data_IF_714399770335
#
_entry.id   IF_714399770335
#
_cell.length_a   1.000
_cell.length_b   1.000
_cell.length_c   1.000
_cell.angle_alpha   90.00
_cell.angle_beta   90.00
_cell.angle_gamma   90.00
#
_symmetry.space_group_name_H-M   'P 1'
#
loop_
_entity.id
_entity.type
_entity.pdbx_description
1 polymer ?
#
# COMPACT_ATOMS: atom_id res chain seq x y z
N UNK A 1 42.37 5.21 38.10
CA UNK A 1 40.97 4.63 37.85
C UNK A 1 40.27 4.64 36.51
N UNK A 2 41.05 3.32 35.89
CA UNK A 2 40.87 2.70 34.76
C UNK A 2 39.48 2.35 34.01
N UNK A 3 38.50 3.14 33.01
CA UNK A 3 37.27 2.63 32.50
C UNK A 3 37.96 1.03 32.13
N UNK A 4 36.49 0.08 32.00
CA UNK A 4 36.02 -1.18 32.11
C UNK A 4 36.06 -1.36 30.40
N UNK A 5 37.32 -1.73 29.78
CA UNK A 5 37.40 -2.25 28.39
C UNK A 5 36.02 -3.00 28.20
N UNK A 6 34.40 -3.42 27.97
CA UNK A 6 33.43 -3.77 27.02
C UNK A 6 33.96 -4.85 25.86
N UNK A 7 34.67 -5.89 26.08
CA UNK A 7 34.31 -6.37 25.05
C UNK A 7 33.20 -6.91 24.61
N UNK A 8 33.02 -6.67 23.29
CA UNK A 8 31.42 -6.91 22.57
C UNK A 8 32.09 -7.82 21.71
N UNK A 9 31.77 -9.62 22.36
CA UNK A 9 31.46 -10.55 22.24
C UNK A 9 30.63 -10.63 20.15
N UNK A 10 31.51 -10.78 19.57
CA UNK A 10 30.22 -10.40 17.80
C UNK A 10 29.94 -12.40 17.86
N UNK A 11 28.85 -12.18 18.20
CA UNK A 11 27.79 -13.36 17.44
C UNK A 11 28.61 -13.58 16.02
N UNK A 12 28.73 -15.07 16.32
CA UNK A 12 29.28 -15.45 14.69
C UNK A 12 27.64 -15.33 14.07
N UNK A 13 28.04 -14.92 12.37
CA UNK A 13 26.83 -14.89 11.80
C UNK A 13 25.93 -16.34 11.67
N UNK A 14 24.86 -16.02 12.41
CA UNK A 14 23.87 -17.45 12.09
C UNK A 14 23.97 -18.12 10.76
N UNK A 15 24.37 -18.93 10.89
CA UNK A 15 24.30 -20.01 9.38
C UNK A 15 23.73 -19.73 8.13
N UNK A 16 23.06 -18.78 7.71
CA UNK A 16 21.83 -18.38 6.89
C UNK A 16 22.59 -18.63 4.96
N UNK A 17 21.72 -19.37 4.29
CA UNK A 17 21.92 -19.72 3.44
C UNK A 17 22.44 -18.65 2.38
N UNK A 18 23.70 -19.03 1.56
CA UNK A 18 23.70 -17.84 0.69
C UNK A 18 22.22 -17.23 -0.12
N UNK A 19 22.28 -15.67 -0.44
CA UNK A 19 21.25 -15.64 -0.93
C UNK A 19 21.23 -14.81 -2.21
N UNK A 20 21.32 -14.85 -3.77
CA UNK A 20 21.69 -14.88 -5.23
C UNK A 20 20.87 -13.73 -5.37
N UNK A 21 21.50 -12.98 -5.70
CA UNK A 21 20.76 -11.59 -6.12
C UNK A 21 20.73 -10.97 -7.99
N UNK A 22 20.15 -10.74 -8.95
CA UNK A 22 20.57 -10.88 -10.08
C UNK A 22 18.90 -9.65 -10.53
N UNK A 23 19.18 -8.39 -11.21
CA UNK A 23 18.44 -7.92 -12.16
C UNK A 23 18.39 -8.79 -13.38
N UNK A 24 16.95 -8.86 -13.85
CA UNK A 24 16.35 -9.66 -15.07
C UNK A 24 15.45 -8.63 -15.29
N UNK A 25 14.85 -9.36 -17.10
CA UNK A 25 13.57 -8.59 -17.59
C UNK A 25 12.50 -9.68 -16.80
N UNK A 26 11.35 -8.99 -16.74
CA UNK A 26 10.14 -9.85 -16.10
C UNK A 26 9.54 -10.62 -17.12
N UNK A 27 9.55 -12.15 -15.90
CA UNK A 27 9.30 -13.45 -16.26
C UNK A 27 8.36 -13.93 -15.38
N UNK A 28 6.76 -14.42 -15.93
CA UNK A 28 5.60 -14.13 -15.41
C UNK A 28 6.05 -15.78 -14.38
N UNK A 29 6.88 -16.87 -14.93
CA UNK A 29 7.29 -17.56 -14.60
C UNK A 29 8.34 -18.04 -13.06
N UNK A 30 8.56 -16.51 -12.71
CA UNK A 30 8.97 -16.15 -11.74
C UNK A 30 8.36 -15.75 -10.07
N UNK A 31 7.31 -15.68 -10.97
CA UNK A 31 6.20 -15.33 -9.66
C UNK A 31 4.88 -15.89 -9.75
N UNK A 32 4.64 -17.40 -9.72
CA UNK A 32 3.50 -18.24 -10.70
C UNK A 32 2.18 -17.96 -9.87
N UNK A 33 0.90 -18.04 -11.01
CA UNK A 33 -0.13 -17.96 -10.54
C UNK A 33 -1.03 -19.62 -9.74
N UNK A 34 -1.61 -18.78 -8.18
CA UNK A 34 -2.33 -20.10 -7.71
C UNK A 34 -1.21 -20.45 -6.67
N UNK A 35 0.04 -20.26 -5.78
CA UNK A 35 0.59 -20.40 -4.74
C UNK A 35 0.08 -19.92 -3.75
N UNK A 36 -0.08 -20.56 -2.48
CA UNK A 36 -0.27 -20.04 -1.42
C UNK A 36 1.44 -19.99 -0.54
N UNK A 37 1.84 -18.64 -1.00
CA UNK A 37 3.57 -18.76 -0.89
C UNK A 37 3.90 -16.97 -1.36
N UNK A 38 3.16 -15.72 -1.08
CA UNK A 38 3.79 -14.79 -1.44
C UNK A 38 3.45 -13.72 -0.02
N UNK A 39 4.00 -12.89 0.35
CA UNK A 39 3.64 -12.10 1.13
C UNK A 39 4.38 -10.24 0.23
N UNK A 40 3.50 -9.69 0.75
CA UNK A 40 3.36 -8.07 0.34
C UNK A 40 3.64 -6.83 1.65
N UNK A 41 3.68 -6.03 1.47
CA UNK A 41 3.08 -4.72 1.65
C UNK A 41 2.04 -4.22 1.76
N UNK A 42 1.53 -4.28 0.54
CA UNK A 42 0.13 -4.08 0.00
C UNK A 42 -0.38 -4.97 -1.21
N UNK A 43 -1.68 -4.73 -1.71
CA UNK A 43 -2.21 -5.49 -3.09
C UNK A 43 -1.77 -5.13 -3.92
N UNK A 44 -1.23 -3.86 -4.43
CA UNK A 44 -0.37 -3.77 -5.40
C UNK A 44 1.27 -4.33 -5.74
N UNK A 45 1.13 -5.08 -4.65
CA UNK A 45 2.97 -5.64 -4.72
C UNK A 45 2.74 -6.90 -4.86
N UNK A 46 1.43 -7.68 -5.03
CA UNK A 46 1.05 -8.88 -5.17
C UNK A 46 1.80 -9.80 -6.40
N UNK A 47 1.62 -10.71 -6.38
CA UNK A 47 2.69 -11.33 -7.71
C UNK A 47 0.91 -11.08 -8.56
N UNK A 48 0.13 -11.29 -8.77
CA UNK A 48 -0.56 -11.12 -9.97
C UNK A 48 -0.63 -9.11 -9.90
N UNK A 49 -0.29 -8.22 -9.11
CA UNK A 49 -0.72 -6.90 -9.97
C UNK A 49 0.71 -6.58 -10.21
N UNK A 50 2.28 -7.16 -9.19
CA UNK A 50 3.62 -6.85 -10.16
C UNK A 50 3.13 -7.16 -11.82
N UNK A 51 2.76 -8.59 -12.13
CA UNK A 51 2.83 -9.26 -13.14
C UNK A 51 2.12 -8.23 -14.32
N UNK A 52 0.76 -8.00 -13.76
CA UNK A 52 -0.09 -6.85 -14.64
C UNK A 52 0.75 -5.73 -14.91
N UNK A 53 1.11 -5.33 -14.03
CA UNK A 53 2.56 -4.02 -14.31
C UNK A 53 3.48 -3.44 -15.00
N UNK A 54 4.06 -5.19 -14.79
CA UNK A 54 4.91 -4.86 -15.79
C UNK A 54 4.81 -5.48 -17.67
N UNK A 55 3.55 -5.01 -17.88
CA UNK A 55 3.36 -5.30 -19.32
C UNK A 55 2.10 -4.04 -19.52
N UNK A 56 2.72 -2.57 -18.46
CA UNK A 56 2.14 -1.16 -18.57
C UNK A 56 3.11 -1.01 -19.45
N UNK A 57 3.35 -0.35 -20.93
CA UNK A 57 4.22 0.45 -21.75
C UNK A 57 4.31 1.49 -21.51
N UNK A 58 4.10 2.38 -20.31
CA UNK A 58 4.24 3.51 -20.03
C UNK A 58 6.08 3.53 -19.28
N UNK A 59 6.28 2.48 -19.14
CA UNK A 59 7.43 1.47 -17.96
C UNK A 59 8.43 1.06 -18.66
N UNK A 60 9.50 1.10 -18.33
CA UNK A 60 11.01 0.03 -18.80
C UNK A 60 10.94 -0.75 -17.68
N UNK A 61 10.58 -2.14 -17.23
CA UNK A 61 10.20 -2.98 -16.46
C UNK A 61 11.34 -3.73 -16.16
N UNK A 62 11.81 -4.05 -14.85
CA UNK A 62 13.01 -4.84 -14.42
C UNK A 62 12.44 -5.62 -13.11
N UNK A 63 12.91 -6.33 -12.77
CA UNK A 63 12.51 -7.02 -11.64
C UNK A 63 14.21 -7.70 -10.64
N UNK A 64 14.57 -7.16 -9.54
CA UNK A 64 15.85 -7.38 -8.98
C UNK A 64 14.99 -9.15 -8.10
N UNK A 65 15.78 -10.19 -8.78
CA UNK A 65 15.34 -11.26 -8.04
C UNK A 65 15.92 -12.07 -6.87
N UNK A 66 15.81 -12.71 -5.73
CA UNK A 66 16.56 -13.26 -5.14
C UNK A 66 16.22 -14.43 -4.85
N UNK A 67 17.20 -15.08 -4.44
CA UNK A 67 17.30 -16.81 -4.89
C UNK A 67 17.75 -17.82 -4.05
N UNK A 68 17.73 -18.58 -3.65
CA UNK A 68 18.51 -19.55 -2.58
C UNK A 68 18.08 -21.24 -2.94
N UNK A 69 19.51 -22.13 -3.40
CA UNK A 69 19.38 -23.25 -3.99
C UNK A 69 18.48 -23.39 -5.34
N UNK A 70 18.42 -22.63 -6.26
CA UNK A 70 17.61 -22.50 -7.22
C UNK A 70 16.44 -21.88 -6.89
N UNK A 71 15.68 -21.60 -5.82
CA UNK A 71 14.28 -21.29 -5.34
C UNK A 71 14.21 -19.98 -5.45
N UNK A 72 13.36 -19.22 -5.93
CA UNK A 72 12.83 -17.78 -6.12
C UNK A 72 12.42 -17.72 -4.72
N UNK A 73 13.31 -16.44 -3.91
CA UNK A 73 12.95 -16.01 -2.69
C UNK A 73 12.14 -14.62 -2.13
N UNK A 74 12.19 -13.73 -3.21
CA UNK A 74 11.85 -12.65 -3.29
C UNK A 74 11.90 -12.18 -4.42
N UNK A 75 11.02 -10.81 -5.44
CA UNK A 75 11.17 -10.27 -6.94
C UNK A 75 10.74 -8.69 -5.79
N UNK A 76 11.29 -7.72 -6.71
CA UNK A 76 11.56 -6.38 -6.15
C UNK A 76 11.46 -5.71 -7.53
N UNK A 77 10.38 -5.08 -7.68
CA UNK A 77 9.95 -4.58 -9.23
C UNK A 77 10.34 -3.26 -9.31
N UNK A 78 11.23 -2.99 -10.50
CA UNK A 78 12.36 -1.38 -10.60
C UNK A 78 11.12 -1.25 -12.12
N UNK A 79 10.93 0.27 -11.75
CA UNK A 79 10.08 0.93 -12.68
C UNK A 79 11.07 1.99 -13.40
N UNK A 80 11.09 2.57 -14.70
CA UNK A 80 11.79 3.40 -15.36
C UNK A 80 10.64 4.09 -16.21
N UNK A 81 10.25 5.10 -16.17
CA UNK A 81 9.46 5.51 -16.68
C UNK A 81 9.99 5.83 -18.80
N UNK A 82 9.05 5.23 -19.58
CA UNK A 82 9.72 6.05 -20.52
C UNK A 82 9.37 7.13 -21.43
N UNK A 83 8.11 8.00 -21.16
CA UNK A 83 8.01 9.19 -20.93
C UNK A 83 8.93 10.07 -20.40
N UNK A 84 8.80 11.71 -21.25
CA UNK A 84 9.39 12.42 -20.18
C UNK A 84 8.53 13.23 -19.64
N UNK A 85 7.10 12.62 -18.75
CA UNK A 85 6.52 13.03 -17.79
C UNK A 85 6.67 11.68 -16.72
N UNK A 86 5.86 12.23 -15.47
CA UNK A 86 5.40 11.67 -14.24
C UNK A 86 3.67 11.82 -14.38
N UNK A 87 3.11 10.70 -14.36
CA UNK A 87 1.63 10.70 -14.73
C UNK A 87 0.91 11.55 -13.74
N UNK A 88 1.45 11.27 -12.35
CA UNK A 88 1.21 11.93 -11.27
C UNK A 88 2.11 12.74 -10.47
N UNK A 89 1.78 14.01 -9.96
CA UNK A 89 2.26 14.62 -8.93
C UNK A 89 2.84 13.76 -7.57
N UNK A 90 1.94 13.34 -7.30
CA UNK A 90 1.98 12.10 -5.80
C UNK A 90 3.37 11.00 -6.36
N UNK A 91 4.00 10.87 -7.63
CA UNK A 91 4.61 9.73 -7.53
C UNK A 91 5.68 10.67 -8.02
N UNK A 92 5.74 12.13 -8.51
CA UNK A 92 7.16 13.31 -8.73
C UNK A 92 7.70 13.62 -7.56
N UNK A 93 9.23 12.90 -7.86
CA UNK A 93 10.10 13.19 -6.17
C UNK A 93 10.75 14.26 -5.97
N UNK A 94 10.56 15.48 -7.23
CA UNK A 94 10.50 16.85 -7.25
C UNK A 94 9.30 17.41 -6.54
N UNK A 95 8.52 16.70 -6.76
CA UNK A 95 7.24 17.48 -6.32
C UNK A 95 7.30 17.23 -4.33
N UNK A 96 7.77 16.30 -3.91
CA UNK A 96 7.94 15.55 -3.03
C UNK A 96 9.07 15.55 -1.96
N UNK A 97 10.39 15.74 -2.81
CA UNK A 97 11.59 16.24 -2.23
C UNK A 97 12.04 17.14 -2.88
N UNK A 98 11.69 18.52 -3.01
CA UNK A 98 12.60 19.65 -3.76
C UNK A 98 13.60 19.51 -3.64
N UNK A 99 14.24 19.70 -2.14
CA UNK A 99 15.65 20.13 -2.02
C UNK A 99 16.08 19.22 -1.95
N UNK A 100 15.85 17.60 -2.03
CA UNK A 100 17.05 16.38 -2.31
C UNK A 100 17.20 16.07 -3.94
N UNK A 101 15.81 16.47 -4.55
CA UNK A 101 16.25 16.40 -6.31
C UNK A 101 16.38 17.64 -6.99
N UNK A 102 16.96 18.65 -6.47
CA UNK A 102 17.21 19.91 -7.19
C UNK A 102 18.20 19.82 -8.39
N UNK A 103 19.23 19.26 -7.99
CA UNK A 103 20.11 18.74 -8.68
C UNK A 103 20.18 17.89 -9.70
N UNK A 104 18.89 17.11 -9.84
CA UNK A 104 18.41 15.91 -10.84
C UNK A 104 18.03 16.17 -12.27
N UNK A 105 18.30 15.29 -12.77
CA UNK A 105 18.20 15.76 -14.20
C UNK A 105 16.74 15.94 -14.68
N UNK A 106 16.19 16.76 -15.46
CA UNK A 106 14.81 16.90 -15.75
C UNK A 106 14.04 16.25 -16.40
N UNK A 107 14.11 15.64 -16.90
CA UNK A 107 13.91 14.08 -17.58
C UNK A 107 13.77 12.89 -16.64
N UNK A 108 12.53 12.38 -16.59
CA UNK A 108 11.77 11.34 -15.72
C UNK A 108 12.68 10.04 -16.67
N UNK A 109 13.06 9.97 -17.79
CA UNK A 109 13.83 8.55 -18.42
C UNK A 109 14.67 8.45 -18.05
N UNK A 110 15.47 9.43 -17.31
CA UNK A 110 16.70 8.94 -15.74
C UNK A 110 16.63 8.13 -14.79
N UNK A 111 15.00 8.34 -14.08
CA UNK A 111 14.73 7.89 -12.83
C UNK A 111 14.63 6.59 -12.80
N UNK A 112 14.71 5.82 -11.75
CA UNK A 112 14.01 4.38 -11.32
C UNK A 112 13.36 4.03 -10.15
N UNK A 113 12.19 3.99 -9.71
CA UNK A 113 11.19 3.96 -9.14
C UNK A 113 11.81 2.05 -8.47
N UNK A 114 11.85 1.82 -7.06
CA UNK A 114 12.46 0.88 -6.36
C UNK A 114 11.19 0.36 -5.56
N UNK A 115 11.05 -0.61 -6.28
CA UNK A 115 9.91 -1.29 -5.60
C UNK A 115 8.32 -1.33 -5.36
N UNK A 116 7.75 -0.23 -6.66
CA UNK A 116 6.28 -0.14 -6.40
C UNK A 116 6.31 1.68 -7.36
N UNK A 117 5.13 1.51 -7.99
CA UNK A 117 4.90 2.80 -8.43
C UNK A 117 3.38 3.10 -8.16
N UNK A 118 2.61 1.83 -7.95
CA UNK A 118 0.81 1.87 -8.12
C UNK A 118 0.68 1.49 -6.20
N UNK A 119 -0.86 2.42 -6.18
CA UNK A 119 -1.47 2.54 -5.08
C UNK A 119 -0.49 3.07 -3.66
N UNK A 120 0.74 4.06 -4.35
CA UNK A 120 1.57 5.19 -3.11
C UNK A 120 2.50 3.78 -2.41
N UNK A 121 2.56 2.68 -2.91
CA UNK A 121 3.67 2.00 -1.93
C UNK A 121 4.55 1.23 -2.74
N UNK A 122 5.46 1.19 -1.97
CA UNK A 122 6.93 0.35 -2.23
C UNK A 122 7.18 -0.66 -1.78
N UNK A 123 7.90 -1.85 -2.16
CA UNK A 123 8.86 -2.82 -1.73
C UNK A 123 8.63 -4.26 -2.46
N UNK A 124 9.09 -5.33 -1.60
CA UNK A 124 9.36 -6.46 -2.62
C UNK A 124 8.07 -7.38 -2.13
N UNK A 125 7.73 -8.49 -3.30
CA UNK A 125 6.98 -9.47 -2.90
C UNK A 125 7.85 -10.87 -2.83
N UNK A 126 8.20 -11.05 -1.08
CA UNK A 126 8.59 -12.38 -0.72
C UNK A 126 7.96 -13.17 -0.38
N UNK A 127 8.51 -14.73 -0.32
CA UNK A 127 8.06 -16.27 -0.28
C UNK A 127 7.24 -15.66 1.25
N UNK A 128 6.16 -16.32 1.44
CA UNK A 128 5.38 -16.38 2.44
C UNK A 128 6.21 -17.79 3.42
N UNK A 129 6.52 -17.44 4.58
CA UNK A 129 6.55 -18.98 5.61
C UNK A 129 8.07 -18.64 5.78
N UNK A 130 8.72 -17.75 5.15
CA UNK A 130 10.25 -17.60 5.70
C UNK A 130 9.87 -16.89 7.19
N UNK A 131 10.93 -17.35 7.43
CA UNK A 131 11.43 -16.51 9.35
C UNK A 131 11.86 -15.00 8.68
N UNK A 132 11.29 -14.41 9.84
CA UNK A 132 11.76 -12.81 9.82
C UNK A 132 12.83 -12.82 9.27
N UNK A 133 13.94 -13.30 10.13
CA UNK A 133 15.21 -13.04 9.96
C UNK A 133 15.58 -13.01 8.84
N UNK A 134 15.02 -13.93 7.94
CA UNK A 134 15.66 -14.49 6.60
C UNK A 134 14.49 -13.61 5.49
N UNK A 135 13.62 -13.12 5.22
CA UNK A 135 12.47 -12.88 4.95
C UNK A 135 13.42 -10.96 5.03
N UNK A 136 13.57 -10.19 6.18
CA UNK A 136 14.53 -9.42 6.32
C UNK A 136 15.70 -9.23 5.21
N UNK A 137 16.84 -10.36 5.62
CA UNK A 137 17.95 -10.54 4.46
C UNK A 137 17.72 -10.41 3.48
N UNK A 138 16.39 -11.00 2.77
CA UNK A 138 15.60 -11.28 1.03
C UNK A 138 15.68 -10.03 0.53
N UNK A 139 15.02 -8.98 1.56
CA UNK A 139 14.20 -7.66 1.22
C UNK A 139 15.20 -6.79 1.32
N UNK A 140 16.62 -6.71 2.25
CA UNK A 140 18.14 -6.08 2.22
C UNK A 140 18.33 -6.07 0.71
N UNK A 141 18.62 -7.21 0.11
CA UNK A 141 19.58 -7.70 -0.68
C UNK A 141 19.07 -7.63 -1.91
N UNK A 142 17.42 -7.74 -1.73
CA UNK A 142 16.50 -7.44 -2.65
C UNK A 142 17.21 -5.52 -3.13
N UNK A 143 16.89 -4.78 -2.04
CA UNK A 143 16.99 -3.00 -2.38
C UNK A 143 18.16 -2.44 -2.98
N UNK A 144 19.42 -3.24 -1.97
CA UNK A 144 21.07 -3.34 -2.58
C UNK A 144 21.24 -3.52 -3.72
N UNK A 145 20.92 -4.97 -4.03
CA UNK A 145 20.77 -5.07 -5.76
C UNK A 145 20.29 -4.18 -6.46
N UNK A 146 18.82 -3.81 -6.29
CA UNK A 146 18.41 -2.82 -7.15
C UNK A 146 18.94 -1.25 -7.03
N UNK A 147 19.42 -0.58 -5.94
CA UNK A 147 20.47 0.82 -6.19
C UNK A 147 21.68 0.57 -6.96
N UNK A 148 22.33 -0.80 -6.49
CA UNK A 148 23.88 -0.90 -7.22
C UNK A 148 23.60 -1.27 -8.30
N UNK A 149 22.62 -1.47 -8.91
CA UNK A 149 22.03 -2.37 -10.95
C UNK A 149 21.92 -0.63 -11.13
N UNK A 150 20.52 0.47 -10.09
CA UNK A 150 20.58 1.47 -10.87
C UNK A 150 21.69 2.43 -11.06
N UNK A 151 22.70 2.40 -10.59
CA UNK A 151 23.93 3.05 -10.51
C UNK A 151 25.00 2.40 -11.21
N UNK A 152 25.10 1.25 -11.81
CA UNK A 152 25.47 0.80 -12.88
C UNK A 152 24.98 1.10 -14.11
N UNK A 153 23.87 1.29 -14.06
CA UNK A 153 23.24 2.13 -15.26
C UNK A 153 22.97 3.64 -15.23
N UNK A 154 23.62 4.25 -14.56
CA UNK A 154 23.53 5.70 -14.19
C UNK A 154 22.33 6.24 -14.24
N UNK A 155 21.18 5.56 -13.18
CA UNK A 155 20.40 6.08 -13.15
C UNK A 155 19.71 6.73 -11.74
N UNK A 156 18.65 7.97 -11.34
CA UNK A 156 18.43 8.00 -10.60
C UNK A 156 17.66 7.33 -9.73
N UNK A 157 17.82 6.41 -9.03
CA UNK A 157 17.22 5.67 -8.37
C UNK A 157 16.16 6.06 -6.97
N UNK A 158 15.21 5.81 -6.21
CA UNK A 158 14.59 5.69 -5.56
C UNK A 158 13.50 4.68 -4.77
N UNK A 159 13.56 4.98 -3.60
CA UNK A 159 11.85 4.24 -3.33
C UNK A 159 10.97 5.54 -2.31
N UNK A 160 9.83 5.58 -3.45
CA UNK A 160 9.12 6.19 -2.61
C UNK A 160 8.12 5.28 -2.24
N UNK A 161 6.85 6.02 -1.37
CA UNK A 161 6.47 5.61 -0.17
C UNK A 161 6.33 3.48 0.39
N UNK A 162 7.70 3.85 0.50
CA UNK A 162 8.53 2.74 1.43
C UNK A 162 8.03 3.24 2.74
N UNK A 163 6.97 1.68 3.07
CA UNK A 163 6.59 1.40 4.33
C UNK A 163 7.37 1.21 5.56
N UNK A 164 7.05 1.61 6.58
CA UNK A 164 8.30 1.85 8.26
C UNK A 164 9.07 0.35 8.35
N UNK A 165 8.05 -0.13 8.05
CA UNK A 165 8.89 -1.70 8.44
C UNK A 165 9.83 -2.24 7.05
N UNK A 166 9.84 -1.65 6.37
CA UNK A 166 10.49 -1.78 5.53
C UNK A 166 11.50 -0.75 5.27
N UNK A 167 11.81 0.41 5.78
CA UNK A 167 12.63 1.44 5.91
C UNK A 167 14.10 0.95 5.98
N UNK A 168 14.18 0.43 7.03
CA UNK A 168 15.60 -0.64 7.75
C UNK A 168 16.52 -1.14 6.46
N UNK A 169 15.76 -2.03 5.43
CA UNK A 169 16.42 -2.25 4.33
C UNK A 169 16.74 -1.58 3.13
N UNK A 170 15.96 -0.81 3.09
CA UNK A 170 15.73 0.50 2.04
C UNK A 170 16.82 1.11 2.64
N UNK A 171 17.05 1.76 3.90
CA UNK A 171 18.17 2.66 4.52
C UNK A 171 19.27 2.09 4.25
N UNK A 172 19.69 1.13 4.65
CA UNK A 172 21.04 -0.02 4.19
C UNK A 172 21.62 0.34 3.48
N UNK A 173 20.23 -0.28 2.58
CA UNK A 173 21.03 -0.51 0.72
C UNK A 173 21.46 0.68 -0.19
N UNK A 174 20.74 1.71 0.79
CA UNK A 174 21.13 3.13 0.42
C UNK A 174 22.37 3.93 1.01
N UNK A 175 23.18 3.30 1.39
CA UNK A 175 24.51 3.52 1.83
C UNK A 175 24.09 5.13 2.92
N UNK A 176 25.10 5.90 2.51
CA UNK A 176 25.37 7.16 3.17
C UNK A 176 23.91 7.90 2.27
N UNK A 177 22.72 7.56 1.95
CA UNK A 177 21.50 8.03 1.09
C UNK A 177 20.65 8.91 2.88
N UNK A 178 19.82 9.78 1.84
CA UNK A 178 19.17 10.22 2.12
C UNK A 178 17.82 9.60 2.72
N UNK A 179 17.15 9.47 3.92
CA UNK A 179 15.79 9.40 4.47
C UNK A 179 14.87 10.12 4.49
N UNK A 180 13.48 10.79 4.27
CA UNK A 180 12.40 11.72 4.07
C UNK A 180 11.29 10.96 4.31
N UNK A 181 10.31 11.59 5.91
CA UNK A 181 9.07 11.35 5.98
C UNK A 181 7.99 12.02 4.52
N UNK A 182 7.41 11.24 3.91
CA UNK A 182 6.69 11.95 3.07
C UNK A 182 5.24 12.22 3.22
N UNK A 183 4.50 10.92 3.95
CA UNK A 183 3.33 10.73 4.41
C UNK A 183 3.47 10.20 5.61
N UNK A 184 1.71 9.46 6.05
CA UNK A 184 1.46 8.82 6.90
C UNK A 184 -0.01 8.16 6.24
N UNK A 185 0.60 6.45 6.73
CA UNK A 185 -0.55 5.64 6.73
C UNK A 185 -1.33 5.29 7.58
N UNK A 186 -3.05 5.66 7.61
CA UNK A 186 -3.67 4.84 8.79
C UNK A 186 -3.83 3.22 8.77
N UNK A 187 -3.18 2.81 9.88
CA UNK A 187 -3.65 1.02 9.55
C UNK A 187 -4.79 0.79 11.16
N UNK A 188 -5.31 0.19 11.21
CA UNK A 188 -5.98 -0.47 12.17
C UNK A 188 -6.32 -1.61 12.68
N UNK A 189 -5.89 -2.08 13.54
CA UNK A 189 -5.75 -3.44 14.40
C UNK A 189 -7.38 -3.90 14.37
N UNK A 190 -7.68 -5.12 13.61
CA UNK A 190 -8.90 -5.34 13.48
C UNK A 190 -8.84 -7.06 14.83
N UNK A 191 -9.93 -6.73 15.79
CA UNK A 191 -10.32 -7.62 16.86
C UNK A 191 -10.64 -8.86 16.43
N UNK A 192 -10.77 -10.31 16.64
CA UNK A 192 -11.18 -11.45 16.21
C UNK A 192 -12.94 -11.58 17.02
N UNK A 193 -12.76 -10.51 17.90
CA UNK A 193 -14.07 -10.27 18.94
C UNK A 193 -15.17 -9.34 18.32
N UNK A 194 -15.19 -8.70 17.12
CA UNK A 194 -16.00 -8.53 16.78
C UNK A 194 -15.95 -7.33 17.23
N UNK A 195 -17.51 -6.43 16.85
CA UNK A 195 -17.49 -5.35 17.90
C UNK A 195 -17.17 -4.34 19.00
N UNK A 196 -17.53 -5.91 19.92
CA UNK A 196 -17.00 -5.82 21.72
C UNK A 196 -15.60 -5.53 21.56
N UNK A 197 -15.13 -6.34 20.85
CA UNK A 197 -13.61 -6.51 20.95
C UNK A 197 -13.18 -5.67 20.57
N UNK A 198 -13.38 -4.57 19.32
CA UNK A 198 -12.97 -3.48 18.53
C UNK A 198 -13.08 -2.12 19.89
N UNK A 199 -14.46 -2.24 20.67
CA UNK A 199 -14.51 -1.39 21.35
C UNK A 199 -13.76 -1.20 22.68
N UNK A 200 -13.62 -2.43 22.96
CA UNK A 200 -12.51 -2.95 24.45
C UNK A 200 -11.19 -2.41 23.75
N UNK A 201 -10.26 -2.30 23.05
CA UNK A 201 -9.26 -1.83 22.69
C UNK A 201 -8.94 -0.52 22.42
N UNK A 202 -10.37 0.32 21.89
CA UNK A 202 -9.98 1.79 21.86
C UNK A 202 -10.32 2.57 23.33
N UNK A 203 -9.28 3.71 23.81
CA UNK A 203 -9.79 4.75 24.97
C UNK A 203 -10.66 5.26 24.97
N UNK A 204 -11.68 5.77 26.22
CA UNK A 204 -12.79 5.77 26.20
C UNK A 204 -13.46 6.98 25.59
N UNK A 205 -12.52 7.89 24.94
CA UNK A 205 -13.09 9.33 24.30
C UNK A 205 -13.65 8.54 22.87
N UNK A 206 -12.99 7.67 22.11
CA UNK A 206 -13.02 7.05 21.30
C UNK A 206 -14.00 6.41 21.02
N UNK A 207 -13.87 5.46 22.15
CA UNK A 207 -15.28 4.21 22.26
C UNK A 207 -16.66 4.99 22.18
N UNK A 208 -16.70 6.62 22.45
CA UNK A 208 -18.03 7.42 23.02
C UNK A 208 -17.88 7.88 21.54
N UNK A 209 -17.06 8.33 20.44
CA UNK A 209 -17.55 8.65 19.32
C UNK A 209 -17.88 7.97 18.34
N UNK A 210 -17.37 6.55 18.40
CA UNK A 210 -17.52 5.24 17.42
C UNK A 210 -18.71 4.93 17.93
N UNK A 211 -19.69 4.62 19.43
CA UNK A 211 -21.21 5.15 19.81
C UNK A 211 -21.63 5.64 19.30
N UNK A 212 -21.45 6.97 19.43
CA UNK A 212 -22.83 7.89 18.65
C UNK A 212 -22.67 8.10 17.49
N UNK A 213 -21.59 7.56 16.22
CA UNK A 213 -21.59 7.60 14.97
C UNK A 213 -22.64 6.21 14.51
N UNK A 214 -22.06 4.99 15.33
CA UNK A 214 -23.16 3.80 15.21
C UNK A 214 -24.90 4.26 15.04
N UNK A 215 -24.69 4.87 16.84
CA UNK A 215 -26.38 5.17 16.65
C UNK A 215 -27.22 6.37 16.13
N UNK A 216 -26.08 7.22 15.62
CA UNK A 216 -26.61 7.73 14.54
C UNK A 216 -27.14 7.32 12.95
N UNK A 217 -26.21 6.75 12.81
CA UNK A 217 -26.20 5.59 11.17
C UNK A 217 -27.68 4.99 11.36
N UNK A 218 -27.55 4.17 12.61
CA UNK A 218 -28.54 3.63 12.64
C UNK A 218 -29.90 4.32 12.59
N UNK A 219 -30.28 5.21 13.65
CA UNK A 219 -31.45 5.98 13.45
C UNK A 219 -31.52 7.00 12.19
N UNK A 220 -30.25 7.08 11.26
CA UNK A 220 -30.69 7.70 9.99
C UNK A 220 -30.82 6.32 8.83
N UNK A 221 -30.46 5.09 9.29
CA UNK A 221 -30.53 4.05 7.99
C UNK A 221 -29.46 4.01 7.39
N UNK A 222 -28.50 4.70 7.78
CA UNK A 222 -26.92 4.49 6.93
C UNK A 222 -26.07 3.44 6.80
N UNK A 223 -26.40 3.03 7.10
CA UNK A 223 -25.55 1.42 6.94
C UNK A 223 -25.17 1.36 5.63
N UNK A 224 -23.52 0.63 5.55
CA UNK A 224 -23.28 0.63 3.46
C UNK A 224 -23.99 -0.89 3.82
N UNK A 225 -23.87 -0.89 2.51
CA UNK A 225 -24.43 -2.68 1.72
C UNK A 225 -23.23 -2.78 1.54
N UNK A 226 -23.04 -4.29 1.17
CA UNK A 226 -21.71 -4.80 1.35
C UNK A 226 -22.13 -5.73 -0.02
N UNK A 227 -21.02 -5.17 -1.28
CA UNK A 227 -21.34 -6.04 -2.16
C UNK A 227 -20.13 -6.67 -2.78
N UNK A 228 -20.77 -7.87 -3.90
CA UNK A 228 -19.27 -8.84 -4.43
C UNK A 228 -19.12 -8.62 -5.87
N UNK A 229 -18.95 -9.47 -6.78
CA UNK A 229 -18.15 -9.46 -7.76
C UNK A 229 -19.56 -9.64 -9.09
N UNK A 230 -20.93 -9.64 -8.64
CA UNK A 230 -22.38 -9.37 -8.82
C UNK A 230 -22.50 -8.66 -9.02
N UNK A 231 -22.33 -7.33 -8.37
CA UNK A 231 -22.83 -6.02 -7.84
C UNK A 231 -22.08 -5.39 -8.78
N UNK A 232 -20.65 -5.45 -9.00
CA UNK A 232 -19.82 -4.61 -9.53
C UNK A 232 -20.34 -3.95 -10.59
N UNK A 233 -20.58 -4.23 -11.63
CA UNK A 233 -20.84 -4.06 -12.87
C UNK A 233 -22.09 -2.90 -12.76
N UNK A 234 -23.30 -3.32 -12.02
CA UNK A 234 -24.19 -2.41 -11.48
C UNK A 234 -24.02 -1.06 -11.01
N UNK A 235 -23.34 -1.45 -9.78
CA UNK A 235 -22.64 -0.02 -8.52
C UNK A 235 -21.49 1.03 -9.93
N UNK A 236 -20.71 0.12 -10.69
CA UNK A 236 -19.90 0.99 -11.01
C UNK A 236 -20.09 2.41 -11.48
N UNK A 237 -21.42 2.41 -12.74
CA UNK A 237 -21.58 3.56 -13.27
C UNK A 237 -22.14 5.15 -12.25
N UNK A 238 -22.43 4.43 -10.94
CA UNK A 238 -22.43 5.63 -10.19
C UNK A 238 -21.15 5.96 -9.33
N UNK A 239 -20.66 4.45 -8.89
CA UNK A 239 -19.36 5.17 -8.30
C UNK A 239 -18.51 5.76 -8.73
N UNK A 240 -18.15 5.33 -10.20
CA UNK A 240 -16.93 6.09 -10.60
C UNK A 240 -17.12 7.70 -10.95
N UNK A 241 -18.28 7.98 -11.09
CA UNK A 241 -18.42 9.14 -11.12
C UNK A 241 -18.31 10.37 -9.98
N UNK A 242 -18.81 9.39 -8.52
CA UNK A 242 -18.95 9.90 -7.22
C UNK A 242 -17.72 9.95 -6.84
N UNK A 243 -16.26 8.71 -7.47
CA UNK A 243 -15.02 8.82 -6.91
C UNK A 243 -14.27 10.33 -7.93
N UNK A 244 -14.53 10.55 -9.04
CA UNK A 244 -14.01 10.93 -9.67
C UNK A 244 -14.38 12.42 -9.13
N UNK A 245 -15.57 12.74 -8.89
CA UNK A 245 -15.89 14.25 -8.25
C UNK A 245 -15.03 14.43 -6.95
N UNK A 246 -15.02 13.17 -6.04
CA UNK A 246 -14.02 13.58 -4.95
C UNK A 246 -12.62 13.76 -4.95
N UNK A 247 -11.78 13.09 -5.98
CA UNK A 247 -10.83 13.40 -6.71
C UNK A 247 -10.99 14.81 -7.75
N UNK A 248 -11.27 14.93 -8.16
CA UNK A 248 -11.09 16.39 -8.69
C UNK A 248 -11.14 17.64 -7.69
N UNK A 249 -11.88 17.71 -6.65
CA UNK A 249 -12.40 18.70 -5.24
C UNK A 249 -10.63 18.34 -4.53
N UNK A 250 -10.28 17.19 -4.66
CA UNK A 250 -8.48 17.17 -4.15
C UNK A 250 -7.72 17.42 -5.37
N UNK A 251 -7.77 18.11 -6.00
CA UNK A 251 -7.00 18.35 -7.18
C UNK A 251 -6.10 17.35 -7.56
N UNK A 252 -6.78 16.23 -7.65
CA UNK A 252 -6.47 15.42 -8.45
C UNK A 252 -7.50 14.32 -9.50
N UNK A 253 -7.83 15.16 -10.58
CA UNK A 253 -9.03 14.87 -11.38
C UNK A 253 -8.47 13.61 -12.04
N UNK A 254 -9.73 12.40 -12.55
CA UNK A 254 -9.23 11.15 -12.86
C UNK A 254 -10.74 11.20 -13.92
N UNK A 255 -10.27 10.31 -14.71
CA UNK A 255 -11.49 9.84 -15.62
C UNK A 255 -12.31 8.70 -15.09
N UNK A 256 -13.63 9.16 -15.17
CA UNK A 256 -14.54 7.46 -14.81
C UNK A 256 -14.20 6.29 -15.12
N UNK A 257 -14.23 5.84 -16.38
CA UNK A 257 -13.57 5.33 -17.44
C UNK A 257 -12.03 4.42 -16.90
N UNK A 258 -11.19 5.46 -16.07
CA UNK A 258 -9.83 4.82 -16.03
C UNK A 258 -9.86 4.20 -14.51
N UNK A 259 -11.22 5.14 -13.31
CA UNK A 259 -11.26 4.44 -12.38
C UNK A 259 -12.09 2.96 -12.59
N UNK A 260 -13.10 2.86 -13.25
CA UNK A 260 -13.33 1.84 -13.77
C UNK A 260 -12.75 0.69 -14.29
N UNK A 261 -11.78 1.17 -14.95
CA UNK A 261 -10.56 0.17 -15.70
C UNK A 261 -9.64 -0.44 -14.27
N UNK A 262 -9.15 0.57 -13.53
CA UNK A 262 -8.62 0.54 -12.19
C UNK A 262 -9.28 -0.57 -11.26
N UNK A 263 -10.57 -0.03 -11.04
CA UNK A 263 -11.25 -1.04 -9.98
C UNK A 263 -11.36 -2.70 -10.80
N UNK A 264 -11.77 -2.70 -11.97
CA UNK A 264 -12.50 -3.87 -12.25
C UNK A 264 -10.50 -5.10 -11.82
N UNK A 265 -9.60 -3.83 -12.32
CA UNK A 265 -8.14 -4.50 -12.28
C UNK A 265 -7.69 -5.22 -10.84
N UNK A 266 -8.03 -4.30 -10.19
CA UNK A 266 -7.76 -4.56 -8.87
C UNK A 266 -8.80 -5.50 -7.94
N UNK A 267 -9.80 -5.80 -8.41
CA UNK A 267 -11.41 -6.76 -7.79
C UNK A 267 -10.30 -8.04 -8.59
N UNK A 268 -9.55 -8.03 -9.92
CA UNK A 268 -9.21 -9.51 -10.29
C UNK A 268 -7.45 -9.79 -9.60
N UNK A 269 -7.47 -9.37 -9.15
CA UNK A 269 -5.68 -9.39 -8.14
C UNK A 269 -6.29 -9.70 -6.71
N UNK A 270 -7.12 -9.14 -6.26
CA UNK A 270 -7.91 -9.28 -4.84
C UNK A 270 -7.79 -11.20 -4.81
N UNK A 271 -6.76 -11.81 -4.47
CA UNK A 271 -7.36 -13.66 -4.26
C UNK A 271 -8.01 -13.81 -3.01
N UNK A 272 -7.95 -13.45 -1.68
CA UNK A 272 -8.36 -13.97 -0.68
C UNK A 272 -9.86 -12.91 -0.55
N UNK A 273 -10.07 -12.30 -1.85
CA UNK A 273 -11.87 -11.74 -1.58
C UNK A 273 -11.66 -10.19 -1.62
N UNK A 274 -12.68 -9.75 -1.71
CA UNK A 274 -13.27 -8.02 -1.48
C UNK A 274 -14.20 -7.83 -1.37
N UNK A 275 -14.65 -6.81 -1.26
CA UNK A 275 -16.03 -6.19 -1.52
C UNK A 275 -16.00 -4.79 -1.49
N UNK A 276 -17.21 -4.54 -2.33
CA UNK A 276 -17.79 -2.90 -2.10
C UNK A 276 -18.58 -2.54 -1.07
N UNK A 277 -18.54 -1.38 -0.43
CA UNK A 277 -19.32 -0.95 0.43
C UNK A 277 -19.98 0.45 0.45
N UNK A 278 -21.38 0.21 -0.12
CA UNK A 278 -22.43 1.27 -0.65
C UNK A 278 -23.59 2.17 0.27
N UNK A 279 -23.27 3.06 0.79
CA UNK A 279 -23.97 3.92 1.49
C UNK A 279 -25.22 4.88 0.33
N UNK A 280 -26.71 4.19 0.73
CA UNK A 280 -27.84 5.28 0.27
C UNK A 280 -28.63 5.85 1.23
N UNK A 281 -29.23 7.10 0.50
CA UNK A 281 -30.30 6.99 1.36
C UNK A 281 -31.45 7.30 0.92
N UNK A 282 -32.44 7.29 1.81
CA UNK A 282 -34.24 6.67 1.52
C UNK A 282 -34.60 7.05 0.34
N UNK A 283 -33.93 7.60 -0.41
CA UNK A 283 -34.21 7.67 -2.29
C UNK A 283 -33.90 6.65 -2.60
N UNK A 284 -32.44 6.06 -2.03
CA UNK A 284 -31.82 5.21 -3.16
C UNK A 284 -30.97 5.73 -3.80
N UNK A 285 -30.36 7.07 -3.77
CA UNK A 285 -29.28 7.84 -3.99
C UNK A 285 -28.11 7.87 -3.48
N UNK A 286 -26.56 7.19 -4.26
CA UNK A 286 -25.54 7.15 -3.55
C UNK A 286 -24.86 7.72 -2.72
N UNK A 287 -24.78 7.51 -1.67
CA UNK A 287 -24.15 8.70 -0.91
C UNK A 287 -22.55 8.64 -0.50
N UNK A 288 -22.09 7.63 -0.88
CA UNK A 288 -20.67 7.36 -0.45
C UNK A 288 -20.77 5.77 -1.13
N UNK A 289 -19.33 5.52 -1.58
CA UNK A 289 -19.26 4.15 -1.81
C UNK A 289 -17.00 4.19 -1.73
N UNK A 290 -17.33 3.00 -1.00
CA UNK A 290 -15.53 2.31 -0.79
C UNK A 290 -15.51 1.07 -1.16
N UNK A 291 -14.30 0.74 -1.52
CA UNK A 291 -13.76 -0.64 -1.63
C UNK A 291 -12.68 -1.54 -1.07
N UNK A 292 -12.96 -2.61 -0.63
CA UNK A 292 -11.71 -3.22 0.70
C UNK A 292 -11.41 -4.68 -0.50
N UNK A 293 -10.14 -4.81 -0.34
CA UNK A 293 -9.81 -6.28 -0.35
C UNK A 293 -8.85 -6.72 0.16
N UNK A 294 -8.93 -8.32 0.45
CA UNK A 294 -8.38 -9.49 1.49
C UNK A 294 -6.41 -9.95 0.62
N UNK A 295 -5.44 -9.78 1.38
CA UNK A 295 -4.66 -10.25 1.54
C UNK A 295 -3.93 -10.90 2.75
N UNK A 296 -3.89 -12.32 2.74
CA UNK A 296 -3.65 -12.91 4.13
C UNK A 296 -4.47 -12.55 5.00
N UNK A 297 -3.53 -12.22 6.29
CA UNK A 297 -4.65 -11.51 7.36
C UNK A 297 -4.59 -10.48 7.43
N UNK A 298 -4.40 -9.34 6.23
CA UNK A 298 -4.74 -8.21 5.67
C UNK A 298 -5.79 -7.60 5.39
N UNK A 299 -6.48 -6.55 5.02
CA UNK A 299 -7.75 -5.86 4.66
C UNK A 299 -7.25 -4.41 4.21
N UNK A 300 -7.02 -4.08 2.94
CA UNK A 300 -6.63 -2.89 2.01
C UNK A 300 -8.38 -2.06 1.87
N UNK A 301 -8.34 -0.68 2.07
CA UNK A 301 -9.15 0.04 1.58
C UNK A 301 -8.76 0.59 0.35
N UNK A 302 -9.20 0.33 -0.98
CA UNK A 302 -8.73 1.42 -2.03
C UNK A 302 -9.89 2.52 -2.14
N UNK A 303 -10.49 2.69 -3.70
CA UNK A 303 -11.04 4.07 -3.83
C UNK A 303 -12.25 4.19 -3.03
N UNK A 304 -12.35 5.95 -3.17
CA UNK A 304 -13.59 6.08 -2.12
C UNK A 304 -14.15 6.95 -3.06
N UNK A 305 -16.00 6.87 -3.02
CA UNK A 305 -16.58 8.23 -3.47
C UNK A 305 -17.47 8.95 -2.62
N UNK A 306 -17.65 10.06 -2.09
CA UNK A 306 -18.18 10.85 -1.41
C UNK A 306 -19.21 12.22 -1.68
N UNK A 307 -20.44 11.80 -1.27
CA UNK A 307 -20.98 13.02 -1.98
C UNK A 307 -20.92 14.68 -0.81
N UNK A 308 -21.18 15.53 -1.23
CA UNK A 308 -21.10 16.82 -0.54
C UNK A 308 -22.16 17.44 0.29
N UNK A 309 -23.33 16.29 0.75
CA UNK A 309 -24.37 16.60 1.70
C UNK A 309 -23.94 17.06 2.85
N UNK A 310 -23.97 18.25 3.38
CA UNK A 310 -22.78 18.74 4.25
C UNK A 310 -23.20 18.25 5.91
N UNK A 311 -24.26 17.83 5.90
CA UNK A 311 -24.91 17.65 7.45
C UNK A 311 -24.21 15.86 7.50
N UNK A 312 -24.39 15.06 6.79
CA UNK A 312 -24.51 13.69 7.13
C UNK A 312 -22.67 13.05 6.50
N UNK A 313 -22.44 14.12 6.14
CA UNK A 313 -20.83 13.74 5.49
C UNK A 313 -19.95 13.19 6.31
N UNK A 314 -19.85 13.25 7.50
CA UNK A 314 -18.58 12.68 8.34
C UNK A 314 -19.17 11.41 8.78
N UNK A 315 -20.39 11.42 8.85
CA UNK A 315 -21.15 9.82 9.38
C UNK A 315 -20.87 8.62 7.85
N UNK A 316 -21.37 9.40 6.70
CA UNK A 316 -21.41 8.31 5.15
C UNK A 316 -19.72 8.14 5.27
N UNK A 317 -18.81 9.11 5.39
CA UNK A 317 -17.57 8.51 5.11
C UNK A 317 -16.81 7.85 6.25
N UNK A 318 -17.13 7.63 7.57
CA UNK A 318 -16.82 6.75 8.81
C UNK A 318 -17.50 5.32 8.54
N UNK A 319 -18.54 5.21 8.35
CA UNK A 319 -19.45 4.51 7.61
C UNK A 319 -18.44 3.52 6.72
N UNK A 320 -18.28 4.34 5.93
CA UNK A 320 -17.78 3.36 4.42
C UNK A 320 -16.37 3.40 4.23
N UNK A 321 -15.43 3.69 5.01
CA UNK A 321 -14.07 4.28 4.58
C UNK A 321 -13.68 3.47 6.17
N UNK A 322 -14.34 3.13 7.27
CA UNK A 322 -13.99 2.51 8.52
C UNK A 322 -14.73 1.22 9.05
N UNK A 323 -16.22 1.42 9.40
CA UNK A 323 -16.65 0.78 9.84
C UNK A 323 -17.52 -0.56 9.28
N UNK A 324 -17.71 -0.42 7.80
CA UNK A 324 -18.24 -1.36 7.04
C UNK A 324 -16.63 -2.37 6.49
N UNK A 325 -15.80 -1.80 6.13
CA UNK A 325 -14.37 -2.13 5.75
C UNK A 325 -14.22 -2.75 7.17
N UNK A 326 -14.11 -3.21 8.33
CA UNK A 326 -13.69 -3.15 9.92
C UNK A 326 -14.53 -4.53 9.83
N UNK A 327 -15.83 -4.43 9.58
CA UNK A 327 -16.66 -5.23 9.66
C UNK A 327 -16.40 -6.43 8.59
N UNK A 328 -16.29 -6.22 7.50
CA UNK A 328 -15.40 -7.17 6.14
C UNK A 328 -14.18 -7.62 7.02
N UNK A 329 -13.08 -6.94 6.93
CA UNK A 329 -12.23 -7.81 8.00
C UNK A 329 -12.24 -8.27 8.73
N UNK A 330 -13.44 -8.19 9.75
CA UNK A 330 -13.27 -9.06 10.87
C UNK A 330 -14.20 -10.47 10.51
N UNK A 331 -15.02 -10.13 9.49
CA UNK A 331 -15.29 -11.46 8.73
C UNK A 331 -14.72 -12.53 8.03
N UNK A 332 -13.83 -11.87 7.44
CA UNK A 332 -12.49 -12.39 6.82
C UNK A 332 -11.31 -12.69 7.55
N UNK A 333 -11.45 -12.96 9.34
CA UNK A 333 -10.36 -12.83 10.07
C UNK A 333 -9.28 -12.35 9.59
N UNK A 334 -9.35 -11.19 9.02
CA UNK A 334 -8.20 -10.11 9.13
C UNK A 334 -7.70 -9.79 10.70
N UNK A 335 -6.44 -9.43 11.01
CA UNK A 335 -6.11 -8.91 12.41
C UNK A 335 -5.73 -7.48 11.65
N UNK A 336 -5.52 -7.03 10.41
CA UNK A 336 -5.30 -5.93 10.31
C UNK A 336 -6.05 -5.23 8.99
N UNK A 337 -6.44 -3.49 9.42
CA UNK A 337 -6.71 -3.12 8.27
C UNK A 337 -6.00 -1.41 7.81
N UNK A 338 -5.84 -1.65 6.38
CA UNK A 338 -4.90 -0.75 5.70
C UNK A 338 -5.75 0.64 5.44
N UNK A 339 -6.21 1.47 5.97
CA UNK A 339 -7.28 2.56 5.38
C UNK A 339 -6.85 3.82 4.50
N UNK A 340 -5.46 3.35 4.06
CA UNK A 340 -4.75 3.96 2.73
C UNK A 340 -4.03 5.42 3.41
N UNK A 341 -3.45 5.80 2.59
CA UNK A 341 -2.84 7.59 2.95
C UNK A 341 -3.88 8.74 3.39
N UNK A 342 -3.50 9.60 3.81
CA UNK A 342 -4.18 11.20 4.14
C UNK A 342 -5.43 10.97 4.86
N UNK A 343 -5.63 11.73 5.55
CA UNK A 343 -6.97 12.20 6.53
C UNK A 343 -6.37 11.42 7.60
N UNK A 344 -5.73 11.79 8.81
CA UNK A 344 -4.83 10.91 9.84
C UNK A 344 -6.01 11.57 10.80
N UNK A 345 -6.48 12.18 11.46
CA UNK A 345 -7.36 12.87 12.82
C UNK A 345 -8.89 11.81 12.39
N UNK A 346 -8.85 11.78 11.11
CA UNK A 346 -10.77 11.34 11.64
C UNK A 346 -10.93 9.60 11.50
N UNK A 347 -9.16 9.11 10.83
CA UNK A 347 -8.99 7.67 11.09
C UNK A 347 -8.71 7.57 12.47
N UNK A 348 -7.99 7.94 13.07
CA UNK A 348 -7.20 8.30 14.52
C UNK A 348 -8.81 8.09 15.38
N UNK A 349 -9.27 8.69 15.69
CA UNK A 349 -10.63 9.14 16.15
C UNK A 349 -11.08 7.75 16.69
N UNK A 350 -10.84 6.55 15.43
CA UNK A 350 -11.80 5.64 15.61
C UNK A 350 -10.63 4.30 15.59
N UNK A 351 -9.18 4.66 15.99
CA UNK A 351 -8.62 3.61 16.45
C UNK A 351 -7.15 3.10 15.59
N UNK A 352 -7.14 3.64 14.02
CA UNK A 352 -6.15 3.66 13.75
C UNK A 352 -4.67 4.55 14.01
N UNK A 353 -3.58 3.67 13.96
CA UNK A 353 -2.41 3.85 14.21
C UNK A 353 -2.24 4.70 12.93
N UNK A 354 -0.92 5.55 13.04
CA UNK A 354 -0.90 6.42 11.74
C UNK A 354 0.87 5.86 12.14
N UNK A 355 0.87 5.29 10.81
CA UNK A 355 2.61 5.05 10.53
C UNK A 355 3.30 6.00 9.70
N UNK A 356 4.55 5.97 10.33
CA UNK A 356 5.25 6.94 8.77
C UNK A 356 5.45 6.12 7.86
N UNK A 357 5.60 6.87 6.45
CA UNK A 357 6.08 6.32 5.50
C UNK A 357 6.71 7.21 4.08
N UNK A 358 7.85 6.48 3.58
CA UNK A 358 9.10 7.32 3.60
C UNK A 358 9.43 7.03 2.11
N UNK A 359 10.15 8.29 1.65
CA UNK A 359 11.48 8.30 0.98
C UNK A 359 12.23 7.73 0.96
N UNK A 360 12.96 7.30 0.07
CA UNK A 360 15.05 6.60 0.41
C UNK A 360 15.49 7.05 -1.03
N UNK A 361 16.40 7.72 -1.25
CA UNK A 361 17.25 7.93 -1.63
C UNK A 361 19.06 7.96 -1.05
N UNK A 362 19.55 6.93 -2.33
CA UNK A 362 20.69 6.68 -2.23
C UNK A 362 22.15 7.71 -2.40
N UNK A 363 22.82 7.46 -1.34
CA UNK A 363 24.18 8.27 -1.69
C UNK A 363 24.92 8.32 -3.25
N UNK A 364 25.23 9.43 -3.46
CA UNK A 364 26.12 9.76 -4.29
C UNK A 364 27.50 8.83 -4.78
#
# INVERSE_FOLDING_TARGET
MSRPVIQVLGDEPSGGRPIDTEVVRPDPALLPEGGPGWTAAGLALLPPAVRAAALDRRWQVHWAVARSGGAVLGVLPLYRPITGSVPDPAMDPRALLPDLTAEWPADPATWLYVGGYHDLIAGPVVRAGLVPEEAGRVRAALAERAFDWAAGQGLRAFGLYVPDELLAAYHSAAGAGTVSRIAEEAVLPVPADGDDGYLGHLPAQHRRTVRKDWAELDRLGLRAVEGGAADLESLLPEAVELIAALRARHGTPDHPRLIAMRLRAWVRQAADGWASFAVRDQGGRLLAVSFAACHGRTAETGEIGLTEESGLRHLVYSETLVYAPLRFAQHRGCTTLRLGLGSGEPKRRRGAELRPVWAVVPGR
#
